data_IF_742793089401
#
_entry.id   IF_742793089401
#
_cell.length_a   1.000
_cell.length_b   1.000
_cell.length_c   1.000
_cell.angle_alpha   90.00
_cell.angle_beta   90.00
_cell.angle_gamma   90.00
#
_symmetry.space_group_name_H-M   'P 1'
#
loop_
_entity.id
_entity.type
_entity.pdbx_description
1 polymer ?
#
# COMPACT_ATOMS: atom_id res chain seq x y z
N UNK A 1 -71.26 11.99 -26.04
CA UNK A 1 -72.39 10.69 -25.82
C UNK A 1 -72.60 10.57 -23.98
N UNK A 2 -73.32 11.82 -23.85
CA UNK A 2 -75.10 10.99 -23.19
C UNK A 2 -74.85 9.78 -21.81
N UNK A 3 -75.21 10.50 -20.65
CA UNK A 3 -76.38 11.28 -20.64
C UNK A 3 -77.01 10.66 -19.07
N UNK A 4 -76.56 11.93 -18.17
CA UNK A 4 -77.85 12.17 -17.53
C UNK A 4 -78.71 11.22 -16.76
N UNK A 5 -80.03 11.15 -15.71
CA UNK A 5 -80.39 12.14 -15.10
C UNK A 5 -80.91 11.83 -13.88
N UNK A 6 -81.22 12.45 -12.84
CA UNK A 6 -82.41 12.98 -11.82
C UNK A 6 -82.30 11.76 -10.76
N UNK A 7 -82.94 12.42 -9.67
CA UNK A 7 -83.51 13.36 -9.27
C UNK A 7 -83.83 13.05 -7.83
N UNK A 8 -84.52 13.70 -6.60
CA UNK A 8 -85.19 14.96 -6.23
C UNK A 8 -85.21 14.57 -4.99
N UNK A 9 -85.66 15.89 -4.51
CA UNK A 9 -86.09 16.11 -3.12
C UNK A 9 -87.39 15.76 -2.46
N UNK A 10 -87.92 16.61 -1.20
CA UNK A 10 -87.26 18.09 -1.03
C UNK A 10 -87.83 17.82 0.86
N UNK A 11 -87.01 19.06 1.20
CA UNK A 11 -88.03 19.65 2.14
C UNK A 11 -88.32 19.30 3.83
N UNK A 12 -87.96 19.91 4.66
CA UNK A 12 -88.15 21.27 5.86
C UNK A 12 -87.58 20.37 7.49
N UNK A 13 -87.08 21.63 8.30
CA UNK A 13 -87.27 22.44 8.78
C UNK A 13 -87.09 22.79 9.81
N UNK A 14 -86.35 23.68 10.33
CA UNK A 14 -86.64 24.33 11.64
C UNK A 14 -85.67 24.74 12.35
N UNK A 15 -85.03 25.56 12.81
CA UNK A 15 -84.84 26.45 13.70
C UNK A 15 -82.94 26.73 14.63
N UNK A 16 -82.93 27.88 15.03
CA UNK A 16 -81.44 28.10 15.14
C UNK A 16 -81.42 28.06 16.64
N UNK A 17 -79.84 27.15 16.59
CA UNK A 17 -79.12 26.95 18.16
C UNK A 17 -78.01 27.64 17.95
N UNK A 18 -77.41 28.78 18.76
CA UNK A 18 -76.40 29.29 19.13
C UNK A 18 -75.52 27.96 19.82
N UNK A 19 -74.27 27.77 19.39
CA UNK A 19 -73.25 27.34 19.87
C UNK A 19 -71.68 27.62 19.67
N UNK A 20 -71.28 28.01 20.37
CA UNK A 20 -69.89 28.49 21.23
C UNK A 20 -69.06 27.87 20.42
N UNK A 21 -67.65 28.30 19.54
CA UNK A 21 -66.73 27.68 18.91
C UNK A 21 -65.69 26.74 20.07
N UNK A 22 -65.71 25.52 19.88
CA UNK A 22 -64.76 24.11 20.67
C UNK A 22 -63.15 25.05 20.37
N UNK A 23 -62.84 25.00 21.33
CA UNK A 23 -61.15 24.83 21.10
C UNK A 23 -60.03 23.83 20.36
N UNK A 24 -59.72 24.06 19.51
CA UNK A 24 -58.68 23.30 18.75
C UNK A 24 -57.61 22.71 19.46
N UNK A 25 -57.73 21.97 19.82
CA UNK A 25 -56.95 20.68 20.78
C UNK A 25 -55.58 20.91 19.33
N UNK A 26 -54.89 21.48 19.57
CA UNK A 26 -53.40 21.24 19.06
C UNK A 26 -52.81 19.82 19.49
N UNK A 27 -52.73 18.76 18.92
CA UNK A 27 -51.84 17.96 18.95
C UNK A 27 -50.57 17.85 18.69
N UNK A 28 -49.78 17.96 20.10
CA UNK A 28 -48.67 17.48 19.98
C UNK A 28 -47.98 16.58 20.19
N UNK A 29 -48.07 16.19 18.91
CA UNK A 29 -46.89 15.07 18.29
C UNK A 29 -45.88 14.74 18.97
N UNK A 30 -45.84 14.39 20.60
CA UNK A 30 -45.05 13.89 20.93
C UNK A 30 -44.26 12.92 20.20
N UNK A 31 -43.27 12.91 19.52
CA UNK A 31 -42.12 11.56 18.88
C UNK A 31 -41.81 10.83 20.44
N UNK A 32 -42.57 9.95 20.38
CA UNK A 32 -42.18 8.64 21.68
C UNK A 32 -41.68 7.92 20.35
N UNK A 33 -39.89 8.45 21.00
CA UNK A 33 -38.90 7.85 20.60
C UNK A 33 -38.69 6.65 22.38
N UNK A 34 -38.59 5.50 22.38
CA UNK A 34 -38.49 4.77 23.60
C UNK A 34 -39.35 4.60 24.13
N UNK A 35 -40.85 4.20 24.09
CA UNK A 35 -41.71 3.83 25.36
C UNK A 35 -41.18 2.68 26.00
N UNK A 36 -40.52 2.50 27.12
CA UNK A 36 -40.13 1.49 27.84
C UNK A 36 -41.37 0.97 28.15
N UNK A 37 -41.46 -0.17 28.54
CA UNK A 37 -43.13 -1.30 28.56
C UNK A 37 -43.38 -0.69 29.65
N UNK A 38 -44.65 -0.76 29.46
CA UNK A 38 -45.49 0.35 31.58
C UNK A 38 -45.90 -1.31 32.07
N UNK A 39 -44.73 -1.52 32.82
CA UNK A 39 -45.56 -2.86 33.57
C UNK A 39 -44.67 -3.35 34.86
N UNK A 40 -43.57 -2.82 34.37
CA UNK A 40 -42.40 -3.29 35.31
C UNK A 40 -42.10 -2.31 36.83
N UNK A 41 -42.01 -2.69 37.87
CA UNK A 41 -41.60 -2.85 39.20
C UNK A 41 -40.12 -1.66 38.89
N UNK A 42 -39.99 -0.42 39.45
CA UNK A 42 -38.51 -0.05 39.53
C UNK A 42 -37.80 -0.40 39.72
N UNK A 43 -37.65 -1.58 41.02
CA UNK A 43 -36.38 -2.58 40.39
C UNK A 43 -36.00 -3.61 39.53
N UNK A 44 -37.50 -4.19 38.66
CA UNK A 44 -36.99 -4.69 37.45
C UNK A 44 -36.29 -3.82 36.36
N UNK A 45 -36.65 -2.47 36.33
CA UNK A 45 -36.08 -1.85 35.38
C UNK A 45 -34.42 -1.72 35.46
N UNK A 46 -33.93 -1.79 36.82
CA UNK A 46 -32.44 -0.92 37.45
C UNK A 46 -31.58 -2.30 36.43
N UNK A 47 -32.33 -3.28 37.14
CA UNK A 47 -31.70 -4.86 36.38
C UNK A 47 -31.73 -4.81 35.50
N UNK A 48 -32.88 -4.76 34.47
CA UNK A 48 -32.68 -4.76 32.66
C UNK A 48 -31.46 -3.37 32.64
N UNK A 49 -31.45 -2.30 32.86
CA UNK A 49 -30.46 -1.42 32.69
C UNK A 49 -29.16 -1.83 33.23
N UNK A 50 -28.82 -2.58 34.11
CA UNK A 50 -27.62 -2.97 34.67
C UNK A 50 -26.98 -3.96 33.78
N UNK A 51 -27.96 -4.80 33.22
CA UNK A 51 -27.36 -6.13 32.21
C UNK A 51 -26.83 -5.58 31.00
N UNK A 52 -27.80 -4.37 30.42
CA UNK A 52 -27.87 -4.43 28.92
C UNK A 52 -26.60 -3.39 29.17
N UNK A 53 -26.32 -2.64 30.42
CA UNK A 53 -24.85 -1.68 30.07
C UNK A 53 -23.78 -2.36 30.19
N UNK A 54 -24.20 -3.74 31.22
CA UNK A 54 -22.49 -4.91 31.17
C UNK A 54 -22.37 -5.10 29.93
N UNK A 55 -23.42 -6.03 29.25
CA UNK A 55 -23.52 -6.49 28.09
C UNK A 55 -23.28 -5.44 26.76
N UNK A 56 -23.33 -4.43 26.99
CA UNK A 56 -22.94 -3.23 25.94
C UNK A 56 -21.73 -2.78 26.29
N UNK A 57 -21.16 -2.64 27.32
CA UNK A 57 -19.92 -2.85 27.52
C UNK A 57 -18.55 -3.92 27.41
N UNK A 58 -19.20 -4.68 27.64
CA UNK A 58 -18.22 -6.55 27.37
C UNK A 58 -18.30 -6.32 25.89
N UNK A 59 -19.77 -6.10 25.14
CA UNK A 59 -19.53 -6.42 23.20
C UNK A 59 -19.25 -5.35 22.68
N UNK A 60 -18.98 -3.93 23.36
CA UNK A 60 -17.81 -3.01 22.51
C UNK A 60 -16.70 -2.83 23.00
N UNK A 61 -15.92 -3.57 23.75
CA UNK A 61 -14.82 -3.90 24.31
C UNK A 61 -14.38 -5.22 23.57
N UNK A 62 -14.69 -6.23 23.38
CA UNK A 62 -15.07 -7.35 22.44
C UNK A 62 -14.75 -6.41 21.11
N UNK A 63 -15.74 -5.70 20.68
CA UNK A 63 -15.57 -5.24 19.13
C UNK A 63 -14.61 -4.78 18.96
N UNK A 64 -13.88 -3.76 19.82
CA UNK A 64 -13.49 -2.67 19.85
C UNK A 64 -11.40 -3.68 19.88
N UNK A 65 -11.26 -4.57 21.00
CA UNK A 65 -10.24 -5.55 20.68
C UNK A 65 -9.84 -5.89 19.08
N UNK A 66 -11.29 -6.89 19.27
CA UNK A 66 -11.25 -7.30 17.44
C UNK A 66 -10.84 -6.70 16.52
N UNK A 67 -11.18 -5.34 16.39
CA UNK A 67 -10.97 -4.51 15.37
C UNK A 67 -9.40 -3.86 15.73
N UNK A 68 -9.22 -3.89 16.88
CA UNK A 68 -7.49 -3.44 16.99
C UNK A 68 -6.51 -4.50 16.86
N UNK A 69 -7.16 -6.32 16.91
CA UNK A 69 -6.21 -7.28 16.54
C UNK A 69 -6.45 -7.33 15.14
N UNK A 70 -7.41 -7.07 14.22
CA UNK A 70 -7.33 -7.73 12.95
C UNK A 70 -6.28 -6.43 12.28
N UNK A 71 -6.30 -5.38 12.95
CA UNK A 71 -5.17 -4.22 12.13
C UNK A 71 -3.74 -4.68 12.85
N UNK A 72 -3.71 -4.92 13.86
CA UNK A 72 -2.37 -5.59 14.15
C UNK A 72 -1.63 -6.47 13.16
N UNK A 73 -2.53 -7.47 13.10
CA UNK A 73 -2.02 -8.76 12.84
C UNK A 73 -1.89 -8.12 10.79
N UNK A 74 -2.59 -7.47 10.25
CA UNK A 74 -2.79 -6.94 8.78
C UNK A 74 -1.54 -6.16 8.78
N UNK A 75 -1.16 -5.36 9.74
CA UNK A 75 0.16 -4.45 9.50
C UNK A 75 1.59 -5.04 9.97
N UNK A 76 1.36 -5.83 10.60
CA UNK A 76 2.42 -7.16 10.96
C UNK A 76 2.63 -7.77 9.78
N UNK A 77 1.70 -8.53 8.86
CA UNK A 77 1.42 -9.01 7.97
C UNK A 77 2.30 -8.53 6.41
N UNK A 78 1.84 -7.29 6.81
CA UNK A 78 2.07 -6.06 5.62
C UNK A 78 3.49 -6.01 5.68
N UNK A 79 4.41 -5.66 7.08
CA UNK A 79 5.82 -5.58 7.24
C UNK A 79 6.51 -6.64 7.26
N UNK A 80 5.88 -8.20 7.60
CA UNK A 80 6.68 -9.11 7.78
C UNK A 80 6.73 -9.88 6.43
N UNK A 81 5.95 -10.41 5.91
CA UNK A 81 5.66 -11.08 4.95
C UNK A 81 5.15 -10.26 3.62
N UNK A 82 4.61 -9.56 3.13
CA UNK A 82 4.06 -8.50 1.65
C UNK A 82 5.45 -7.98 1.44
N UNK A 83 6.02 -6.92 2.33
CA UNK A 83 6.98 -6.45 2.08
C UNK A 83 8.14 -6.74 1.41
N UNK A 84 8.95 -7.70 2.38
CA UNK A 84 9.74 -8.61 1.96
C UNK A 84 9.95 -9.36 0.23
N UNK A 85 8.16 -9.93 -0.02
CA UNK A 85 8.17 -10.71 -0.88
C UNK A 85 8.21 -9.20 -2.01
N UNK A 86 7.51 -8.47 -2.03
CA UNK A 86 7.22 -6.99 -2.20
C UNK A 86 8.73 -6.58 -3.50
N UNK A 87 10.30 -6.73 -1.94
CA UNK A 87 11.11 -6.08 -2.52
C UNK A 87 11.74 -7.40 -3.24
N UNK A 88 11.65 -8.54 -2.59
CA UNK A 88 11.98 -9.92 -3.25
C UNK A 88 12.13 -9.71 -4.83
N UNK A 89 10.58 -9.43 -5.43
CA UNK A 89 9.80 -9.84 -6.49
C UNK A 89 10.57 -8.29 -7.24
N UNK A 90 10.94 -7.56 -6.93
CA UNK A 90 11.69 -6.42 -7.37
C UNK A 90 12.96 -6.45 -7.86
N UNK A 91 13.74 -6.77 -6.47
CA UNK A 91 15.35 -7.28 -6.96
C UNK A 91 15.53 -8.14 -8.16
N UNK A 92 14.82 -9.00 -8.06
CA UNK A 92 14.59 -10.27 -8.86
C UNK A 92 14.67 -9.31 -10.25
N UNK A 93 13.57 -8.72 -10.41
CA UNK A 93 13.81 -8.05 -11.73
C UNK A 93 14.65 -7.01 -12.33
N UNK A 94 15.14 -6.00 -11.12
CA UNK A 94 16.00 -5.53 -11.77
C UNK A 94 17.47 -6.37 -11.95
N UNK A 95 17.65 -7.32 -10.98
CA UNK A 95 19.05 -8.21 -11.33
C UNK A 95 18.95 -8.83 -12.72
N UNK A 96 17.23 -9.26 -13.57
CA UNK A 96 17.06 -9.88 -14.27
C UNK A 96 17.82 -8.70 -15.45
N UNK A 97 17.69 -7.70 -15.43
CA UNK A 97 17.50 -6.20 -16.26
C UNK A 97 19.34 -6.37 -16.41
N UNK A 98 20.00 -5.55 -15.05
CA UNK A 98 21.11 -6.26 -14.97
C UNK A 98 22.23 -7.16 -15.50
N UNK A 99 21.40 -7.76 -15.11
CA UNK A 99 22.41 -9.05 -15.88
C UNK A 99 22.32 -9.13 -17.69
N UNK A 100 21.42 -8.62 -18.33
CA UNK A 100 21.28 -8.59 -19.60
C UNK A 100 21.97 -7.46 -20.12
N UNK A 101 22.26 -6.72 -19.65
CA UNK A 101 22.95 -5.31 -19.75
C UNK A 101 24.33 -6.08 -19.72
N UNK A 102 24.94 -6.61 -18.33
CA UNK A 102 25.93 -6.74 -18.24
C UNK A 102 26.45 -8.03 -19.15
N UNK A 103 25.59 -8.85 -19.60
CA UNK A 103 26.10 -9.93 -20.53
C UNK A 103 26.37 -8.97 -21.66
N UNK A 104 25.77 -8.28 -22.22
CA UNK A 104 25.59 -7.58 -23.51
C UNK A 104 27.05 -6.81 -23.89
N UNK A 105 26.92 -5.97 -22.29
CA UNK A 105 28.34 -5.27 -22.32
C UNK A 105 29.76 -5.88 -22.42
N UNK A 106 29.93 -7.67 -21.60
CA UNK A 106 30.49 -8.07 -22.01
C UNK A 106 31.18 -8.53 -23.17
N UNK A 107 30.06 -8.86 -23.93
CA UNK A 107 30.43 -8.97 -25.35
C UNK A 107 30.74 -8.14 -25.95
N UNK A 108 31.17 -6.97 -26.19
CA UNK A 108 31.67 -5.91 -26.37
C UNK A 108 32.87 -5.47 -26.89
N UNK A 109 33.31 -6.26 -24.83
CA UNK A 109 34.71 -6.26 -24.63
C UNK A 109 35.52 -6.85 -24.99
N UNK A 110 35.15 -8.10 -25.90
CA UNK A 110 35.55 -8.78 -27.11
C UNK A 110 35.89 -9.80 -25.96
N UNK A 111 37.68 -10.90 -26.44
CA UNK A 111 37.79 -11.94 -25.91
C UNK A 111 38.13 -12.40 -24.57
N UNK A 112 38.56 -10.80 -23.69
CA UNK A 112 38.63 -11.20 -22.47
C UNK A 112 37.46 -9.98 -21.35
N UNK A 113 36.99 -10.83 -21.19
CA UNK A 113 35.66 -10.02 -20.30
C UNK A 113 36.73 -9.31 -19.18
N UNK A 114 36.48 -8.55 -18.86
CA UNK A 114 36.51 -7.65 -17.68
C UNK A 114 36.44 -9.05 -16.47
N UNK A 115 37.17 -8.62 -15.18
CA UNK A 115 36.80 -9.66 -13.91
C UNK A 115 35.35 -8.81 -13.31
N UNK A 116 35.47 -7.85 -13.23
CA UNK A 116 34.34 -7.37 -12.54
C UNK A 116 33.18 -7.57 -13.35
N UNK A 117 33.31 -7.48 -14.40
CA UNK A 117 31.74 -7.50 -15.38
C UNK A 117 30.87 -8.92 -15.42
N UNK A 118 32.12 -9.93 -15.35
CA UNK A 118 31.55 -11.33 -15.10
C UNK A 118 31.06 -11.43 -13.72
N UNK A 119 31.86 -10.96 -12.79
CA UNK A 119 31.43 -11.20 -11.46
C UNK A 119 30.06 -10.45 -11.43
N UNK A 120 29.54 -9.49 -11.93
CA UNK A 120 28.64 -8.61 -11.52
C UNK A 120 27.44 -9.69 -12.27
N UNK A 121 27.35 -9.92 -13.65
CA UNK A 121 27.08 -11.04 -13.93
C UNK A 121 26.20 -11.82 -13.20
N UNK A 122 27.47 -12.50 -12.64
CA UNK A 122 26.82 -14.19 -12.13
C UNK A 122 26.27 -13.77 -10.85
N UNK A 123 26.72 -12.42 -9.92
CA UNK A 123 25.80 -11.95 -8.43
C UNK A 123 24.61 -12.06 -9.29
N UNK A 124 24.05 -10.89 -10.00
CA UNK A 124 22.76 -10.56 -10.60
C UNK A 124 21.90 -12.02 -10.84
N UNK A 125 22.32 -12.96 -11.34
CA UNK A 125 22.08 -14.54 -12.12
C UNK A 125 22.09 -14.97 -10.79
N UNK A 126 22.71 -15.10 -9.50
CA UNK A 126 22.39 -15.84 -8.12
C UNK A 126 21.44 -15.15 -7.04
N UNK A 127 21.28 -13.61 -7.61
CA UNK A 127 20.32 -12.90 -6.98
C UNK A 127 19.13 -12.95 -7.49
N UNK A 128 18.76 -13.15 -8.71
CA UNK A 128 17.73 -13.45 -9.34
C UNK A 128 16.91 -14.48 -8.91
N UNK A 129 18.23 -15.76 -9.33
CA UNK A 129 17.57 -16.98 -8.65
C UNK A 129 17.11 -17.11 -7.28
N UNK A 130 17.85 -16.64 -6.19
CA UNK A 130 17.46 -16.59 -4.47
C UNK A 130 16.26 -16.09 -4.55
N UNK A 131 15.82 -14.87 -5.36
CA UNK A 131 14.72 -14.20 -4.83
C UNK A 131 13.07 -15.21 -5.58
N UNK A 132 13.63 -15.47 -6.82
CA UNK A 132 12.96 -16.57 -7.47
C UNK A 132 12.19 -17.88 -6.54
N UNK A 133 13.27 -18.36 -6.02
CA UNK A 133 13.22 -19.04 -5.00
C UNK A 133 11.73 -18.93 -3.92
N UNK A 134 12.38 -18.03 -3.69
CA UNK A 134 11.71 -17.18 -2.20
C UNK A 134 10.25 -17.16 -2.58
N UNK A 135 10.29 -15.67 -3.63
CA UNK A 135 9.22 -15.49 -4.04
C UNK A 135 7.96 -16.74 -4.72
N UNK A 136 8.21 -17.87 -4.97
CA UNK A 136 8.04 -19.22 -5.72
C UNK A 136 7.59 -19.85 -4.11
N UNK A 137 8.34 -19.71 -3.51
CA UNK A 137 7.89 -21.05 -2.53
C UNK A 137 6.63 -20.26 -1.57
N UNK A 138 6.35 -18.71 -1.25
CA UNK A 138 5.76 -17.99 -1.14
C UNK A 138 3.96 -18.22 -1.60
N UNK A 139 4.25 -17.93 -2.67
CA UNK A 139 3.78 -17.36 -3.83
C UNK A 139 2.76 -19.06 -4.34
N UNK A 140 2.92 -20.19 -3.74
CA UNK A 140 2.08 -21.23 -4.33
C UNK A 140 0.64 -21.06 -4.52
N UNK A 141 -0.20 -21.64 -5.81
CA UNK A 141 -1.46 -21.47 -5.99
C UNK A 141 -1.80 -20.43 -6.29
N UNK A 142 -1.14 -19.26 -6.26
CA UNK A 142 -1.13 -17.61 -6.65
C UNK A 142 -1.69 -17.72 -8.16
N UNK A 143 -2.34 -16.32 -8.53
CA UNK A 143 -2.38 -16.08 -10.14
C UNK A 143 -1.08 -15.64 -10.65
N UNK A 144 0.32 -16.07 -10.13
CA UNK A 144 1.51 -15.37 -10.67
C UNK A 144 1.83 -17.10 -10.95
N UNK A 145 1.84 -18.26 -10.77
CA UNK A 145 2.23 -18.94 -10.72
C UNK A 145 2.68 -19.79 -12.17
N UNK A 146 1.83 -19.19 -13.35
CA UNK A 146 2.45 -19.09 -14.15
C UNK A 146 3.56 -18.92 -14.83
N UNK A 147 3.80 -17.21 -14.43
CA UNK A 147 4.73 -16.41 -14.62
C UNK A 147 6.11 -17.40 -14.09
N UNK A 148 6.05 -17.48 -12.58
CA UNK A 148 7.41 -18.00 -11.98
C UNK A 148 7.58 -19.47 -12.74
N UNK A 149 6.90 -20.07 -13.50
CA UNK A 149 7.32 -21.19 -14.13
C UNK A 149 7.86 -20.81 -15.65
N UNK A 150 7.48 -19.71 -16.16
CA UNK A 150 7.97 -19.08 -17.16
C UNK A 150 9.56 -18.93 -16.66
N UNK A 151 9.82 -18.28 -15.65
CA UNK A 151 10.91 -17.55 -14.73
C UNK A 151 11.58 -18.96 -14.64
N UNK A 152 11.41 -19.50 -14.25
CA UNK A 152 11.99 -20.70 -13.62
C UNK A 152 12.58 -21.56 -14.75
N UNK A 153 11.36 -21.91 -15.94
CA UNK A 153 12.10 -22.97 -17.31
C UNK A 153 13.06 -21.92 -18.21
N UNK A 154 12.73 -20.90 -18.31
CA UNK A 154 13.45 -19.82 -19.21
C UNK A 154 14.74 -19.14 -19.11
N UNK A 155 14.91 -18.83 -17.22
CA UNK A 155 16.28 -18.66 -16.62
C UNK A 155 17.35 -19.63 -17.41
N UNK A 156 17.64 -20.58 -16.96
CA UNK A 156 18.60 -21.43 -17.73
C UNK A 156 18.78 -21.34 -19.12
N UNK A 157 17.98 -21.17 -20.09
CA UNK A 157 18.06 -21.36 -21.56
C UNK A 157 18.28 -19.95 -21.74
N UNK A 158 18.24 -19.01 -20.94
CA UNK A 158 18.80 -17.29 -21.52
C UNK A 158 20.42 -17.56 -20.84
N UNK A 159 20.58 -17.97 -19.83
CA UNK A 159 22.22 -17.99 -18.93
C UNK A 159 23.16 -19.14 -20.01
N UNK A 160 22.26 -19.83 -20.99
CA UNK A 160 22.79 -20.93 -22.00
C UNK A 160 23.97 -19.80 -23.22
N UNK A 161 22.49 -19.70 -23.57
CA UNK A 161 22.49 -18.38 -24.42
C UNK A 161 23.93 -17.42 -24.22
N UNK A 162 24.13 -16.89 -23.19
CA UNK A 162 24.84 -15.88 -23.26
C UNK A 162 26.60 -16.86 -22.94
N UNK A 163 26.45 -18.15 -22.54
CA UNK A 163 27.47 -18.69 -22.26
C UNK A 163 27.77 -19.27 -24.06
N UNK A 164 26.84 -19.51 -24.46
CA UNK A 164 27.83 -19.81 -26.02
C UNK A 164 27.99 -18.55 -26.77
N UNK A 165 27.48 -17.47 -26.20
CA UNK A 165 27.81 -15.89 -27.28
C UNK A 165 29.20 -15.36 -26.42
N UNK A 166 29.41 -15.88 -25.49
CA UNK A 166 31.36 -15.50 -24.52
C UNK A 166 31.81 -17.00 -25.35
N UNK A 167 31.64 -18.39 -25.29
CA UNK A 167 32.87 -18.84 -25.86
C UNK A 167 32.74 -18.87 -27.63
N UNK A 168 31.88 -18.24 -28.25
CA UNK A 168 32.08 -18.02 -29.50
C UNK A 168 32.76 -16.82 -29.86
N UNK A 169 32.39 -15.51 -29.12
CA UNK A 169 33.12 -14.35 -28.82
C UNK A 169 34.50 -14.62 -28.44
N UNK A 170 34.84 -15.05 -27.58
CA UNK A 170 36.43 -15.57 -27.26
C UNK A 170 37.28 -16.65 -28.02
N UNK A 171 36.89 -17.45 -29.04
CA UNK A 171 36.93 -17.71 -30.22
C UNK A 171 37.61 -17.01 -31.55
N UNK A 172 37.00 -15.62 -31.10
CA UNK A 172 36.70 -14.84 -32.73
C UNK A 172 35.38 -14.92 -33.72
N UNK A 173 34.71 -16.21 -33.26
CA UNK A 173 33.67 -16.22 -33.95
C UNK A 173 32.25 -15.27 -34.13
N UNK A 174 31.89 -14.50 -35.29
CA UNK A 174 30.76 -13.80 -35.25
C UNK A 174 29.48 -14.58 -34.69
N UNK A 175 29.35 -15.71 -34.96
CA UNK A 175 28.45 -16.24 -34.22
C UNK A 175 27.76 -15.59 -32.61
N UNK A 176 28.89 -15.46 -32.15
CA UNK A 176 28.49 -14.92 -30.74
C UNK A 176 27.66 -13.65 -30.87
N UNK A 177 27.63 -13.02 -31.53
CA UNK A 177 26.71 -11.77 -31.47
C UNK A 177 25.52 -12.42 -31.78
N UNK A 178 24.89 -13.25 -32.22
CA UNK A 178 23.50 -13.69 -32.77
C UNK A 178 23.11 -14.62 -31.37
N UNK A 179 24.25 -15.26 -30.69
CA UNK A 179 23.73 -15.70 -29.11
C UNK A 179 23.35 -14.37 -28.27
N UNK A 180 23.84 -13.93 -27.88
CA UNK A 180 23.29 -12.41 -27.00
C UNK A 180 22.61 -12.14 -27.58
N UNK A 181 22.07 -11.73 -28.60
CA UNK A 181 21.19 -11.31 -29.41
C UNK A 181 19.73 -12.13 -28.76
N UNK A 182 19.93 -13.50 -29.03
CA UNK A 182 18.90 -14.17 -28.93
C UNK A 182 18.45 -14.43 -27.54
N UNK A 183 19.90 -14.21 -26.60
CA UNK A 183 19.79 -14.27 -24.69
C UNK A 183 19.20 -12.96 -24.59
N UNK A 184 18.91 -11.87 -25.21
CA UNK A 184 18.12 -10.74 -25.17
C UNK A 184 17.03 -10.95 -25.53
N UNK A 185 16.97 -11.21 -26.62
CA UNK A 185 15.09 -11.49 -27.14
C UNK A 185 14.31 -12.29 -26.33
N UNK A 186 15.27 -13.15 -25.54
CA UNK A 186 14.26 -14.07 -24.21
C UNK A 186 14.10 -13.63 -23.34
N UNK A 187 15.07 -12.60 -22.91
CA UNK A 187 14.88 -11.77 -21.99
C UNK A 187 13.99 -10.67 -21.86
N UNK A 188 14.04 -9.95 -23.21
CA UNK A 188 12.96 -9.01 -22.99
C UNK A 188 11.29 -9.40 -23.78
N UNK A 189 11.13 -10.49 -23.83
CA UNK A 189 9.90 -10.99 -24.86
C UNK A 189 9.48 -11.88 -23.76
N UNK A 190 10.06 -12.86 -22.98
CA UNK A 190 9.77 -14.11 -21.55
C UNK A 190 9.89 -13.29 -20.30
N UNK A 191 11.06 -13.16 -19.87
CA UNK A 191 11.93 -13.29 -18.69
C UNK A 191 11.76 -11.95 -17.63
N UNK A 192 11.81 -11.09 -18.75
CA UNK A 192 10.94 -9.27 -18.33
C UNK A 192 10.01 -9.15 -17.66
N UNK A 193 8.85 -10.00 -19.05
CA UNK A 193 7.55 -9.55 -18.67
C UNK A 193 6.71 -10.61 -17.57
N UNK A 194 7.55 -11.54 -17.47
CA UNK A 194 7.13 -12.48 -16.93
C UNK A 194 7.63 -12.06 -14.99
N UNK A 195 8.75 -11.13 -14.96
CA UNK A 195 9.34 -10.97 -13.15
C UNK A 195 8.32 -9.78 -13.11
N UNK A 196 8.03 -9.11 -14.23
CA UNK A 196 7.46 -7.75 -14.23
C UNK A 196 5.61 -7.75 -13.22
N UNK A 197 5.11 -9.07 -14.30
CA UNK A 197 3.87 -9.56 -13.83
C UNK A 197 4.04 -10.35 -12.13
N UNK A 198 4.87 -10.92 -11.86
CA UNK A 198 5.66 -10.76 -10.34
C UNK A 198 5.29 -9.85 -9.59
N UNK A 199 6.38 -8.95 -9.61
CA UNK A 199 6.23 -7.87 -9.16
C UNK A 199 5.17 -7.05 -9.34
N UNK A 200 4.32 -6.69 -10.33
CA UNK A 200 3.37 -6.19 -9.79
C UNK A 200 2.07 -6.70 -8.74
N UNK A 201 2.04 -8.18 -9.14
CA UNK A 201 1.06 -8.43 -8.23
C UNK A 201 1.79 -8.91 -6.50
N UNK A 202 2.84 -8.55 -6.27
CA UNK A 202 3.12 -8.40 -4.86
C UNK A 202 2.82 -7.64 -4.50
N UNK A 203 3.42 -6.60 -5.04
CA UNK A 203 3.15 -4.72 -4.47
C UNK A 203 1.72 -4.71 -4.98
N UNK A 204 0.82 -5.51 -5.03
CA UNK A 204 -0.60 -5.16 -5.39
C UNK A 204 -1.60 -5.57 -4.08
N UNK A 205 -0.17 -6.69 -3.39
CA UNK A 205 -0.78 -7.52 -2.09
C UNK A 205 -0.39 -6.56 -1.06
N UNK A 206 0.84 -6.42 -1.00
CA UNK A 206 1.09 -5.09 -0.23
C UNK A 206 0.83 -3.59 0.37
N UNK A 207 0.13 -3.59 -0.79
CA UNK A 207 -0.82 -2.19 -0.91
C UNK A 207 -2.30 -2.73 -0.34
N UNK A 208 -2.86 -3.63 -0.67
CA UNK A 208 -4.07 -4.50 0.07
C UNK A 208 -3.92 -4.60 1.16
N UNK A 209 -2.91 -5.26 1.92
CA UNK A 209 -2.59 -5.25 3.07
C UNK A 209 -2.19 -4.04 3.84
N UNK A 210 -1.46 -3.23 3.58
CA UNK A 210 -1.69 -1.50 4.41
C UNK A 210 -2.96 -0.77 4.22
N UNK A 211 -3.66 -1.02 2.95
CA UNK A 211 -5.52 -0.67 2.76
C UNK A 211 -6.12 -1.36 3.90
N UNK A 212 -5.86 -2.77 4.03
CA UNK A 212 -6.71 -3.18 5.49
C UNK A 212 -6.00 -2.98 6.65
N UNK A 213 -4.86 -2.93 6.73
CA UNK A 213 -4.56 -1.86 7.90
C UNK A 213 -4.90 -0.38 8.50
N UNK A 214 -4.99 0.23 7.58
CA UNK A 214 -5.69 1.79 7.08
C UNK A 214 -7.06 2.01 7.26
N UNK A 215 -7.75 1.06 6.69
CA UNK A 215 -9.09 0.95 6.69
C UNK A 215 -10.10 1.38 7.44
N UNK A 216 -10.78 3.05 7.33
CA UNK A 216 -12.13 3.29 8.27
C UNK A 216 -12.98 2.56 8.64
N UNK A 217 -13.47 1.72 7.67
CA UNK A 217 -14.98 1.33 7.55
C UNK A 217 -15.53 0.66 9.41
N UNK A 218 -14.54 0.03 9.67
CA UNK A 218 -14.28 -0.81 10.84
C UNK A 218 -14.22 0.19 12.04
N UNK A 219 -13.41 0.90 11.80
CA UNK A 219 -13.16 1.51 12.60
C UNK A 219 -14.17 2.73 13.12
N UNK A 220 -15.12 2.79 12.12
CA UNK A 220 -15.84 4.42 12.23
C UNK A 220 -17.05 3.56 13.05
N UNK A 221 -17.04 2.69 12.59
CA UNK A 221 -18.13 1.52 13.16
C UNK A 221 -18.46 1.43 14.86
N UNK A 222 -17.09 1.21 15.30
CA UNK A 222 -16.51 1.30 16.57
C UNK A 222 -16.36 2.32 17.52
N UNK A 223 -15.89 3.33 16.63
CA UNK A 223 -16.34 4.71 17.05
C UNK A 223 -17.61 4.89 17.46
N UNK A 224 -18.47 4.90 16.38
CA UNK A 224 -19.67 4.98 16.37
C UNK A 224 -20.35 4.69 17.77
N UNK A 225 -20.11 3.20 17.33
CA UNK A 225 -20.69 2.22 18.50
C UNK A 225 -20.43 2.84 20.19
N UNK A 226 -19.14 3.08 20.20
CA UNK A 226 -18.42 3.74 21.34
C UNK A 226 -19.10 5.23 22.22
N UNK A 227 -19.35 5.90 21.06
CA UNK A 227 -20.09 7.08 21.35
C UNK A 227 -21.33 6.77 21.72
N UNK A 228 -22.15 5.63 21.20
CA UNK A 228 -23.68 5.31 21.83
C UNK A 228 -23.33 5.02 22.76
N UNK A 229 -22.63 4.28 23.30
CA UNK A 229 -22.44 3.43 24.49
C UNK A 229 -22.16 4.97 25.79
N UNK A 230 -21.29 5.51 24.99
CA UNK A 230 -20.94 6.97 26.58
C UNK A 230 -22.64 7.32 26.33
N UNK A 231 -23.29 7.98 25.08
CA UNK A 231 -24.44 8.64 25.21
C UNK A 231 -25.35 7.25 26.04
N UNK A 232 -25.68 6.77 25.90
CA UNK A 232 -26.47 5.44 27.03
C UNK A 232 -26.15 5.19 28.19
N UNK A 233 -25.07 5.69 28.76
CA UNK A 233 -24.40 5.59 30.08
C UNK A 233 -24.60 7.23 31.21
N UNK A 234 -24.37 8.30 30.40
CA UNK A 234 -25.05 9.62 30.09
C UNK A 234 -26.52 9.68 30.61
N UNK A 235 -27.13 8.58 29.59
CA UNK A 235 -28.56 9.16 29.93
C UNK A 235 -28.89 7.94 30.98
N UNK A 236 -28.34 7.04 31.35
CA UNK A 236 -28.64 5.94 32.08
C UNK A 236 -28.27 6.69 33.79
N UNK A 237 -27.02 7.43 33.86
CA UNK A 237 -26.63 8.46 34.87
C UNK A 237 -27.97 9.71 35.16
N UNK A 238 -27.88 10.47 34.37
CA UNK A 238 -29.26 11.47 34.36
C UNK A 238 -30.96 10.53 34.64
N UNK A 239 -31.23 9.65 34.19
CA UNK A 239 -32.14 9.06 34.43
C UNK A 239 -32.17 8.69 36.23
N UNK A 240 -31.09 7.91 36.31
CA UNK A 240 -31.06 7.92 37.70
C UNK A 240 -30.46 8.83 39.10
N UNK A 241 -29.95 10.32 38.35
CA UNK A 241 -29.92 11.35 39.17
C UNK A 241 -31.13 12.01 39.04
N UNK A 242 -32.08 11.90 38.50
CA UNK A 242 -33.51 12.76 38.25
C UNK A 242 -34.28 11.73 39.53
N UNK A 243 -34.10 10.60 39.83
CA UNK A 243 -35.60 9.83 40.62
C UNK A 243 -34.58 9.53 41.93
N UNK A 244 -33.24 9.77 42.32
CA UNK A 244 -32.64 9.64 43.90
C UNK A 244 -31.93 11.02 44.33
N UNK A 245 -32.24 12.25 44.06
CA UNK A 245 -31.71 13.33 44.38
C UNK A 245 -30.67 13.18 44.68
N UNK A 246 -29.62 12.33 44.34
CA UNK A 246 -28.45 12.15 44.80
C UNK A 246 -27.53 12.17 43.41
N UNK A 247 -26.39 13.32 43.40
CA UNK A 247 -26.01 13.59 41.87
C UNK A 247 -25.12 12.94 41.18
N UNK A 248 -24.20 11.98 41.89
CA UNK A 248 -23.10 10.94 41.80
C UNK A 248 -23.09 10.03 41.91
N UNK A 249 -23.15 9.05 40.99
CA UNK A 249 -22.72 7.03 41.23
C UNK A 249 -21.57 7.37 41.06
N UNK A 250 -20.81 6.52 41.92
CA UNK A 250 -19.40 6.81 41.32
C UNK A 250 -19.00 5.20 40.56
N UNK A 251 -19.59 4.55 40.37
CA UNK A 251 -19.43 3.48 39.86
C UNK A 251 -19.87 3.39 38.15
N UNK A 252 -21.11 4.62 37.99
CA UNK A 252 -21.18 4.79 36.68
C UNK A 252 -20.08 6.42 36.25
N UNK A 253 -19.76 6.80 37.04
CA UNK A 253 -18.82 7.46 36.99
C UNK A 253 -17.65 7.17 36.39
N UNK A 254 -16.87 6.01 37.33
CA UNK A 254 -15.71 5.58 36.66
C UNK A 254 -16.13 4.69 35.66
N UNK A 255 -16.97 3.90 35.02
CA UNK A 255 -17.17 3.39 33.60
C UNK A 255 -17.58 4.66 32.27
N UNK A 256 -18.14 6.01 32.67
CA UNK A 256 -17.58 6.98 32.13
C UNK A 256 -16.40 7.43 32.01
N UNK A 257 -15.36 7.74 32.79
CA UNK A 257 -14.35 7.83 32.58
C UNK A 257 -13.52 7.12 31.94
N UNK A 258 -13.45 5.75 32.21
CA UNK A 258 -12.99 4.83 31.54
C UNK A 258 -13.12 4.27 30.22
N UNK A 259 -14.50 4.83 29.83
CA UNK A 259 -15.33 4.96 28.37
C UNK A 259 -14.84 5.86 27.33
N UNK A 260 -14.39 7.08 28.20
CA UNK A 260 -13.55 8.63 27.31
C UNK A 260 -12.35 8.50 27.20
N UNK A 261 -11.83 7.67 28.75
CA UNK A 261 -10.73 7.48 28.43
C UNK A 261 -9.97 6.43 26.57
N UNK A 262 -11.22 5.32 27.25
CA UNK A 262 -10.89 4.00 26.32
C UNK A 262 -10.80 5.10 24.59
N UNK A 263 -11.97 5.89 24.46
CA UNK A 263 -12.44 6.41 22.87
C UNK A 263 -11.07 7.24 22.95
N UNK A 264 -10.75 7.96 23.59
CA UNK A 264 -9.77 9.04 22.92
C UNK A 264 -8.43 8.31 22.97
N UNK A 265 -8.35 7.03 23.23
CA UNK A 265 -6.69 6.23 23.73
C UNK A 265 -7.10 5.66 21.77
N UNK A 266 -8.01 5.30 21.27
CA UNK A 266 -8.42 4.18 20.23
C UNK A 266 -8.00 5.49 19.25
N UNK A 267 -9.11 6.77 19.49
CA UNK A 267 -9.11 7.87 17.97
C UNK A 267 -7.37 8.07 18.27
N UNK A 268 -6.77 8.41 19.20
CA UNK A 268 -5.32 8.93 18.83
C UNK A 268 -4.85 7.94 18.55
N UNK A 269 -4.70 6.57 18.57
CA UNK A 269 -3.84 5.53 17.93
C UNK A 269 -4.83 5.40 16.42
N UNK A 270 -5.95 6.06 15.85
CA UNK A 270 -6.55 5.41 15.03
C UNK A 270 -5.79 6.59 14.20
N UNK A 271 -6.04 7.80 14.97
CA UNK A 271 -5.51 8.85 13.69
C UNK A 271 -3.62 8.96 13.74
N UNK A 272 -3.01 8.49 14.68
CA UNK A 272 -1.74 8.99 14.74
C UNK A 272 -1.33 7.71 13.35
N UNK A 273 -1.45 6.77 13.93
CA UNK A 273 -0.97 4.88 13.61
C UNK A 273 -2.01 5.25 11.51
N UNK A 274 -2.61 5.80 11.18
CA UNK A 274 -2.92 6.60 10.23
C UNK A 274 -2.07 7.57 9.35
N UNK A 275 -1.96 9.00 10.11
CA UNK A 275 -1.08 9.74 9.67
C UNK A 275 0.60 9.01 9.20
N UNK A 276 0.68 8.03 10.45
CA UNK A 276 2.33 7.98 9.80
C UNK A 276 2.44 6.51 8.81
N UNK A 277 1.08 5.83 8.44
CA UNK A 277 0.70 4.53 7.53
C UNK A 277 1.01 5.68 5.70
N UNK A 278 0.23 6.90 6.13
CA UNK A 278 0.14 7.57 5.03
C UNK A 278 1.40 8.44 4.43
N UNK A 279 2.35 8.63 5.60
CA UNK A 279 3.47 9.22 5.49
C UNK A 279 4.50 8.08 4.97
N UNK A 280 4.70 7.20 5.32
CA UNK A 280 4.76 5.89 5.26
C UNK A 280 4.61 5.34 3.42
N UNK A 281 3.23 5.76 2.82
CA UNK A 281 3.00 5.10 1.56
C UNK A 281 3.74 6.53 0.93
N UNK A 282 3.00 7.23 0.81
CA UNK A 282 3.15 8.68 0.39
C UNK A 282 4.55 9.26 0.16
N UNK A 283 5.84 9.12 0.88
CA UNK A 283 7.06 9.88 1.28
C UNK A 283 8.16 8.28 1.04
N UNK A 284 7.88 7.25 1.41
CA UNK A 284 8.74 6.44 1.25
C UNK A 284 8.16 5.06 0.34
N UNK A 285 7.44 4.63 0.26
CA UNK A 285 7.08 3.61 -0.49
C UNK A 285 7.04 3.52 -2.11
N UNK A 286 6.17 4.59 -2.42
CA UNK A 286 5.44 5.07 -3.54
C UNK A 286 6.74 5.82 -4.29
N UNK A 287 7.66 6.82 -3.83
CA UNK A 287 8.89 7.01 -4.40
C UNK A 287 9.91 5.81 -4.67
N UNK A 288 9.96 5.43 -4.05
CA UNK A 288 11.14 3.76 -4.08
C UNK A 288 10.82 3.30 -5.08
N UNK A 289 9.34 2.64 -5.02
CA UNK A 289 8.54 2.34 -6.41
C UNK A 289 9.05 2.64 -7.27
N UNK A 290 8.66 4.25 -7.93
CA UNK A 290 8.54 5.27 -8.72
C UNK A 290 10.50 5.02 -9.09
N UNK A 291 11.46 5.27 -8.50
CA UNK A 291 12.44 4.99 -8.56
C UNK A 291 13.37 3.68 -9.05
N UNK A 292 12.51 2.37 -8.69
CA UNK A 292 13.40 1.57 -8.94
C UNK A 292 12.47 1.42 -10.54
N UNK A 293 11.24 1.47 -10.59
CA UNK A 293 11.09 1.83 -12.00
C UNK A 293 11.76 2.65 -12.79
N UNK A 294 12.01 3.54 -12.30
CA UNK A 294 12.77 4.34 -13.41
C UNK A 294 14.80 3.64 -14.06
N UNK A 295 14.91 2.88 -12.93
CA UNK A 295 16.11 2.65 -12.86
C UNK A 295 15.93 0.93 -13.86
N UNK A 296 14.54 0.44 -13.62
CA UNK A 296 14.35 -0.59 -14.74
C UNK A 296 14.83 0.17 -16.18
N UNK A 297 13.83 1.00 -16.47
CA UNK A 297 14.08 2.15 -17.91
C UNK A 297 15.08 2.34 -18.29
N UNK A 298 15.97 2.71 -16.92
CA UNK A 298 17.40 2.66 -17.36
C UNK A 298 18.47 1.64 -17.88
N UNK A 299 18.30 0.28 -17.36
CA UNK A 299 18.55 -0.84 -17.69
C UNK A 299 18.29 -0.66 -19.33
N UNK A 300 16.84 -0.71 -19.69
CA UNK A 300 16.12 -1.30 -20.82
C UNK A 300 17.11 0.10 -21.80
N UNK A 301 17.12 0.86 -21.59
CA UNK A 301 17.89 2.07 -22.47
C UNK A 301 19.20 1.77 -22.82
N UNK A 302 19.92 1.46 -21.44
CA UNK A 302 21.12 0.59 -21.71
C UNK A 302 21.39 -0.55 -22.51
N UNK A 303 20.60 -1.25 -22.44
CA UNK A 303 20.83 -2.79 -23.00
C UNK A 303 20.52 -2.17 -24.66
N UNK A 304 19.09 -1.55 -24.82
CA UNK A 304 19.45 -1.09 -26.54
C UNK A 304 20.78 -0.44 -27.20
N UNK A 305 21.06 0.14 -26.08
CA UNK A 305 22.20 1.22 -26.79
C UNK A 305 23.50 0.05 -27.05
N UNK A 306 23.65 -1.33 -25.84
CA UNK A 306 24.59 -2.20 -26.27
C UNK A 306 24.54 -2.86 -27.47
N UNK A 307 23.27 -3.18 -27.53
CA UNK A 307 22.79 -3.96 -28.54
C UNK A 307 22.76 -3.49 -30.14
N UNK A 308 22.48 -2.18 -30.43
CA UNK A 308 22.72 -1.48 -31.55
C UNK A 308 24.08 -1.10 -31.49
N UNK A 309 25.27 -1.37 -29.97
CA UNK A 309 26.69 -1.92 -30.70
C UNK A 309 26.76 -2.84 -31.67
N UNK A 310 26.18 -4.18 -30.83
CA UNK A 310 26.59 -5.66 -31.09
C UNK A 310 26.01 -6.12 -32.52
N UNK A 311 24.73 -5.57 -32.86
CA UNK A 311 23.93 -5.34 -33.89
C UNK A 311 24.76 -4.82 -35.34
N UNK A 312 25.69 -3.39 -35.40
CA UNK A 312 26.46 -2.87 -36.17
C UNK A 312 25.37 -2.94 -37.38
N UNK A 313 24.54 -2.97 -37.44
CA UNK A 313 23.28 -2.89 -38.47
C UNK A 313 22.76 -1.64 -38.88
N UNK A 314 22.91 -0.89 -37.93
CA UNK A 314 22.10 0.75 -37.74
C UNK A 314 20.44 0.32 -37.07
N UNK A 315 20.38 -0.72 -36.99
CA UNK A 315 18.80 -1.23 -36.83
C UNK A 315 18.12 0.02 -35.93
N UNK A 316 17.17 0.58 -36.61
CA UNK A 316 15.99 1.66 -36.28
C UNK A 316 15.45 1.36 -35.05
N UNK A 317 15.30 0.32 -34.87
CA UNK A 317 14.47 -0.59 -33.96
C UNK A 317 14.68 -0.08 -32.09
N UNK A 318 16.51 -0.57 -32.16
CA UNK A 318 16.82 -0.58 -30.74
C UNK A 318 17.48 1.18 -30.67
N UNK A 319 17.29 1.86 -31.46
CA UNK A 319 17.49 3.39 -31.09
C UNK A 319 15.68 3.91 -31.03
N UNK A 320 14.95 3.19 -31.55
CA UNK A 320 13.21 3.44 -31.66
C UNK A 320 13.03 3.36 -29.50
N UNK A 321 13.69 1.94 -29.31
CA UNK A 321 13.25 1.52 -27.84
C UNK A 321 14.40 2.26 -26.95
N UNK A 322 15.28 2.68 -27.26
CA UNK A 322 15.97 3.69 -26.53
C UNK A 322 15.79 4.99 -26.14
N UNK A 323 15.40 5.65 -27.32
CA UNK A 323 14.27 6.71 -27.07
C UNK A 323 12.80 6.13 -26.09
N UNK A 324 12.10 5.43 -26.21
CA UNK A 324 11.17 5.01 -25.26
C UNK A 324 10.88 4.66 -24.21
N UNK A 325 12.46 4.28 -23.82
CA UNK A 325 13.07 3.88 -22.68
C UNK A 325 13.65 4.99 -21.84
N UNK A 326 14.28 5.86 -22.57
CA UNK A 326 14.59 6.99 -22.07
C UNK A 326 13.27 8.12 -21.95
N UNK A 327 12.38 8.27 -22.61
CA UNK A 327 11.22 9.21 -22.17
C UNK A 327 10.39 8.49 -20.76
N UNK A 328 9.94 6.98 -20.59
CA UNK A 328 9.94 6.85 -19.87
C UNK A 328 10.62 6.64 -18.22
N UNK A 329 12.16 6.51 -18.22
CA UNK A 329 12.88 7.23 -17.33
C UNK A 329 12.91 8.51 -16.94
N UNK A 330 12.88 9.51 -18.04
CA UNK A 330 12.79 10.96 -17.64
C UNK A 330 11.40 11.13 -17.22
N UNK A 331 10.59 10.64 -17.09
CA UNK A 331 9.02 11.00 -16.37
C UNK A 331 9.06 10.55 -15.15
N UNK A 332 9.28 8.83 -14.89
CA UNK A 332 9.48 8.58 -14.05
C UNK A 332 10.48 9.51 -12.63
N UNK A 333 11.45 9.43 -13.40
CA UNK A 333 12.55 10.43 -12.40
C UNK A 333 11.78 11.75 -11.72
N UNK A 334 11.70 12.38 -12.88
CA UNK A 334 10.53 13.65 -12.32
C UNK A 334 10.12 13.26 -11.62
N UNK A 335 8.94 12.75 -11.74
CA UNK A 335 7.53 11.80 -10.43
C UNK A 335 7.86 11.75 -9.29
N UNK A 336 9.00 11.23 -9.40
CA UNK A 336 9.74 10.53 -8.33
C UNK A 336 10.44 12.09 -7.44
N UNK A 337 11.40 12.85 -8.06
CA UNK A 337 11.82 13.56 -7.27
C UNK A 337 10.66 14.88 -6.90
N UNK A 338 9.46 14.68 -7.22
CA UNK A 338 8.65 15.48 -6.78
C UNK A 338 8.17 14.94 -5.39
N UNK A 339 7.61 13.46 -4.90
CA UNK A 339 7.71 12.59 -3.84
C UNK A 339 8.40 12.28 -3.44
N UNK A 340 9.49 11.95 -3.39
CA UNK A 340 10.57 11.76 -2.09
C UNK A 340 11.27 12.19 -1.58
N UNK A 341 11.77 12.10 -0.28
CA UNK A 341 11.96 12.31 0.83
C UNK A 341 13.68 13.47 0.28
N UNK A 342 13.21 14.72 1.53
CA UNK A 342 14.73 14.85 0.88
C UNK A 342 15.99 14.27 1.32
N UNK A 343 16.22 13.38 2.04
CA UNK A 343 17.53 12.65 2.31
C UNK A 343 17.49 12.14 0.58
N UNK A 344 16.49 11.86 -0.12
CA UNK A 344 17.12 11.00 -1.75
C UNK A 344 16.78 12.36 -2.75
N UNK A 345 16.63 13.59 -1.99
CA UNK A 345 16.62 14.81 -3.30
C UNK A 345 17.72 14.94 -3.75
N UNK A 346 18.97 14.76 -3.11
CA UNK A 346 20.36 14.94 -3.76
C UNK A 346 20.99 13.86 -4.64
N UNK A 347 20.64 12.57 -4.19
CA UNK A 347 20.87 11.67 -5.28
C UNK A 347 20.18 11.43 -6.69
N UNK A 348 18.78 12.20 -6.20
CA UNK A 348 17.85 11.81 -7.71
C UNK A 348 18.29 13.22 -8.18
N UNK A 349 18.84 14.56 -7.61
CA UNK A 349 19.23 15.34 -8.36
C UNK A 349 20.99 14.69 -9.05
N UNK A 350 21.76 14.30 -8.49
CA UNK A 350 23.19 13.43 -9.09
C UNK A 350 22.85 12.72 -10.49
N UNK A 351 21.68 11.58 -9.87
CA UNK A 351 20.74 10.97 -10.94
C UNK A 351 20.68 11.74 -12.48
N UNK A 352 20.03 12.80 -12.48
CA UNK A 352 19.30 13.36 -13.26
C UNK A 352 20.66 14.22 -14.17
N UNK A 353 21.79 14.30 -13.90
CA UNK A 353 23.12 14.86 -14.24
C UNK A 353 23.47 14.12 -14.88
N UNK A 354 23.87 13.07 -14.07
CA UNK A 354 24.66 11.55 -14.74
C UNK A 354 23.72 11.09 -16.10
N UNK A 355 22.67 11.08 -16.11
CA UNK A 355 21.43 10.69 -17.08
C UNK A 355 21.62 11.63 -18.38
N UNK A 356 21.80 12.89 -17.84
CA UNK A 356 21.29 13.95 -19.36
C UNK A 356 23.34 13.71 -19.95
N UNK A 357 24.08 13.49 -18.84
CA UNK A 357 25.40 13.87 -19.96
C UNK A 357 26.04 12.18 -20.37
N UNK A 358 24.87 10.92 -19.74
CA UNK A 358 24.84 9.81 -20.57
C UNK A 358 23.85 9.94 -21.88
N UNK A 359 22.99 10.85 -21.84
CA UNK A 359 21.85 10.66 -23.08
C UNK A 359 22.75 11.28 -24.48
N UNK A 360 23.58 12.59 -23.96
CA UNK A 360 24.44 13.41 -24.73
C UNK A 360 25.81 12.63 -25.12
N UNK A 361 26.24 11.70 -24.40
CA UNK A 361 27.31 10.83 -24.88
C UNK A 361 26.25 10.06 -26.20
N UNK A 362 25.64 9.06 -25.57
CA UNK A 362 24.51 8.53 -27.07
C UNK A 362 24.41 9.09 -27.75
N UNK A 363 23.97 10.80 -27.94
CA UNK A 363 23.61 11.02 -29.43
C UNK A 363 25.20 11.48 -29.86
N UNK A 364 26.07 11.43 -29.27
CA UNK A 364 27.85 11.07 -29.95
C UNK A 364 27.94 10.18 -30.32
N UNK A 365 27.50 9.12 -29.86
CA UNK A 365 28.01 7.71 -30.36
C UNK A 365 26.96 7.60 -31.37
N UNK A 366 25.97 8.36 -31.60
CA UNK A 366 24.81 8.03 -32.77
C UNK A 366 25.87 8.64 -33.69
N UNK A 367 26.98 9.59 -33.70
CA UNK A 367 26.83 10.18 -34.87
C UNK A 367 28.17 10.15 -35.78
N UNK A 368 28.95 8.72 -34.65
CA UNK A 368 30.23 8.29 -34.74
C UNK A 368 29.98 7.29 -35.56
N UNK A 369 28.35 6.38 -35.21
CA UNK A 369 28.25 5.16 -35.87
C UNK A 369 27.71 5.71 -37.48
N UNK A 370 26.71 6.76 -37.67
CA UNK A 370 26.55 7.45 -38.63
C UNK A 370 27.93 7.75 -39.77
N UNK A 371 29.17 8.18 -38.92
CA UNK A 371 30.25 8.04 -39.92
C UNK A 371 31.28 7.17 -40.06
N UNK A 372 30.55 5.69 -39.67
CA UNK A 372 31.43 4.40 -39.56
C UNK A 372 32.31 4.16 -39.00
N UNK A 373 32.53 5.34 -37.91
CA UNK A 373 33.70 4.74 -36.73
C UNK A 373 33.68 4.18 -35.72
N UNK A 374 33.21 3.08 -35.80
CA UNK A 374 32.99 2.01 -34.95
C UNK A 374 34.04 1.76 -33.36
N UNK A 375 35.22 2.26 -33.87
CA UNK A 375 36.51 1.98 -33.15
C UNK A 375 36.31 3.32 -32.35
N UNK A 376 35.23 4.57 -32.32
CA UNK A 376 35.53 6.02 -31.52
C UNK A 376 34.31 5.58 -30.73
N UNK A 377 33.30 5.27 -31.50
CA UNK A 377 31.70 4.50 -31.08
C UNK A 377 32.29 3.52 -29.90
N UNK A 378 32.89 2.50 -30.03
CA UNK A 378 33.08 1.32 -28.94
C UNK A 378 33.39 1.93 -27.61
N UNK A 379 35.02 2.87 -28.59
CA UNK A 379 35.17 3.42 -26.58
C UNK A 379 34.50 4.92 -26.49
N UNK A 380 33.96 4.81 -26.55
CA UNK A 380 32.90 5.70 -26.16
C UNK A 380 31.37 5.54 -25.36
N UNK A 381 31.37 4.02 -25.86
CA UNK A 381 30.25 3.52 -25.09
C UNK A 381 30.43 2.78 -23.80
N UNK A 382 31.66 1.68 -24.32
CA UNK A 382 32.19 0.84 -22.88
C UNK A 382 33.81 1.22 -22.62
N UNK A 383 34.23 2.71 -23.09
CA UNK A 383 34.97 2.62 -22.51
C UNK A 383 35.36 3.21 -20.57
N UNK A 384 36.42 3.01 -20.02
CA UNK A 384 36.25 3.69 -18.52
C UNK A 384 36.80 5.06 -18.42
N UNK A 385 36.93 5.73 -19.19
CA UNK A 385 36.98 7.30 -19.08
C UNK A 385 35.99 7.84 -18.03
N UNK A 386 36.19 9.33 -17.78
CA UNK A 386 35.11 9.33 -16.79
C UNK A 386 33.53 10.16 -17.75
N UNK A 387 33.95 10.60 -18.77
CA UNK A 387 32.64 10.76 -19.48
C UNK A 387 32.37 9.70 -20.42
N UNK A 388 32.70 8.83 -20.40
CA UNK A 388 32.19 7.39 -21.02
C UNK A 388 30.92 6.68 -20.52
N UNK A 389 29.53 6.41 -21.72
CA UNK A 389 28.37 6.16 -21.28
C UNK A 389 28.62 5.18 -20.30
N UNK A 390 29.40 4.10 -19.92
CA UNK A 390 29.55 2.77 -18.93
C UNK A 390 29.64 3.43 -17.96
N UNK A 391 30.68 4.71 -17.85
CA UNK A 391 30.86 5.12 -16.37
C UNK A 391 29.97 5.86 -15.47
N UNK A 392 29.05 6.56 -16.69
CA UNK A 392 28.06 8.08 -16.50
C UNK A 392 26.65 7.22 -16.10
N UNK A 393 26.43 5.71 -16.81
CA UNK A 393 25.77 5.22 -16.40
C UNK A 393 25.84 4.28 -15.21
N UNK A 394 27.04 4.12 -14.69
CA UNK A 394 27.85 3.27 -13.41
C UNK A 394 27.07 4.21 -12.08
N UNK A 395 27.41 5.60 -12.63
CA UNK A 395 26.76 6.34 -11.52
C UNK A 395 25.84 6.99 -11.38
N UNK A 396 24.52 6.77 -12.13
CA UNK A 396 23.52 7.21 -12.51
C UNK A 396 22.57 5.69 -11.48
N UNK A 397 23.17 5.07 -11.77
CA UNK A 397 22.55 3.51 -11.28
C UNK A 397 23.40 3.44 -9.68
N UNK A 398 24.09 3.93 -9.17
CA UNK A 398 24.59 4.01 -8.07
C UNK A 398 23.88 5.58 -7.17
N UNK A 399 23.66 6.18 -8.01
CA UNK A 399 22.86 7.47 -6.98
C UNK A 399 21.34 7.27 -7.23
N UNK A 400 20.74 6.24 -8.09
CA UNK A 400 19.24 5.49 -7.93
C UNK A 400 19.19 4.55 -6.51
N UNK A 401 20.37 3.95 -7.03
CA UNK A 401 20.38 2.64 -5.42
C UNK A 401 20.14 3.65 -4.14
N UNK A 402 21.05 4.66 -4.17
CA UNK A 402 20.91 5.90 -2.80
C UNK A 402 20.05 6.36 -2.56
N UNK A 403 19.15 6.91 -3.44
CA UNK A 403 17.60 7.55 -3.42
C UNK A 403 16.66 6.17 -3.26
N UNK A 404 16.52 5.21 -3.63
CA UNK A 404 16.01 3.89 -3.35
C UNK A 404 15.89 3.96 -1.45
N UNK A 405 17.51 3.63 -1.40
CA UNK A 405 17.42 3.55 -0.11
C UNK A 405 17.12 4.62 1.19
N UNK A 406 17.50 5.86 0.62
CA UNK A 406 17.27 6.63 1.43
C UNK A 406 15.73 6.26 1.65
N UNK A 407 14.35 6.01 0.17
CA UNK A 407 12.96 6.30 0.48
C UNK A 407 12.58 5.10 1.45
N UNK A 408 13.54 4.07 1.38
CA UNK A 408 12.83 2.91 2.08
C UNK A 408 13.62 3.01 3.37
N UNK A 409 14.54 3.63 4.31
CA UNK A 409 14.65 3.61 5.37
C UNK A 409 13.44 4.99 5.83
N UNK A 410 13.26 5.93 5.22
CA UNK A 410 12.05 6.49 5.59
C UNK A 410 10.66 6.16 5.73
N UNK A 411 10.18 5.05 4.87
CA UNK A 411 9.29 4.03 5.03
C UNK A 411 8.96 3.22 6.24
N UNK A 412 10.49 2.41 6.50
CA UNK A 412 10.47 1.63 7.61
C UNK A 412 10.20 2.11 8.67
N UNK A 413 11.32 3.38 8.89
CA UNK A 413 10.99 4.04 10.15
C UNK A 413 9.37 4.39 10.52
N UNK A 414 8.89 5.16 9.42
CA UNK A 414 7.41 5.87 9.78
C UNK A 414 6.39 4.12 9.74
N UNK A 415 6.70 3.07 9.28
CA UNK A 415 5.85 1.83 9.25
C UNK A 415 5.89 1.43 10.43
N UNK A 416 7.28 1.48 11.65
CA UNK A 416 7.40 1.06 12.55
C UNK A 416 6.87 1.71 13.58
N UNK A 417 6.87 3.40 13.57
CA UNK A 417 5.81 4.23 14.39
C UNK A 417 4.53 3.90 14.25
N UNK A 418 4.06 3.79 13.04
CA UNK A 418 2.68 3.53 12.85
C UNK A 418 1.87 2.29 13.57
N UNK A 419 2.86 0.62 13.38
CA UNK A 419 2.92 -0.23 13.97
C UNK A 419 2.63 -0.49 15.72
N UNK A 420 3.80 0.84 16.06
CA UNK A 420 4.16 0.87 17.52
C UNK A 420 2.84 1.46 18.12
N UNK A 421 2.22 2.82 17.39
CA UNK A 421 0.76 3.40 17.77
C UNK A 421 -0.14 2.29 18.18
N UNK A 422 -0.31 0.85 17.80
CA UNK A 422 -1.21 0.00 18.35
C UNK A 422 -0.74 -0.74 19.76
N UNK A 423 0.75 -0.80 19.73
CA UNK A 423 0.92 -1.80 20.76
C UNK A 423 0.50 -1.68 22.20
N UNK A 424 -0.19 -2.38 22.73
CA UNK A 424 -1.44 -2.38 24.31
C UNK A 424 -1.67 -1.87 24.27
N UNK A 425 -2.39 -1.25 23.20
CA UNK A 425 -3.84 -0.55 22.71
C UNK A 425 -5.33 -1.98 23.14
N UNK A 426 -5.01 -3.38 22.34
CA UNK A 426 -5.77 -3.85 22.69
C UNK A 426 -5.83 -4.17 24.19
N UNK A 427 -4.77 -4.96 24.86
CA UNK A 427 -4.66 -4.97 26.01
C UNK A 427 -5.60 -3.87 27.02
N UNK A 428 -5.04 -2.49 26.90
CA UNK A 428 -5.53 -1.24 27.51
C UNK A 428 -7.26 -1.28 27.12
N UNK A 429 -7.63 -1.60 25.99
CA UNK A 429 -9.44 -1.70 25.62
C UNK A 429 -9.99 -2.23 26.49
N UNK A 430 -8.96 -3.80 26.51
CA UNK A 430 -10.31 -4.86 27.26
C UNK A 430 -9.97 -4.81 28.48
N UNK A 431 -9.07 -4.26 29.48
CA UNK A 431 -8.93 -3.47 30.40
C UNK A 431 -10.06 -2.51 31.07
N UNK A 432 -10.03 -1.65 29.91
CA UNK A 432 -10.90 -0.52 29.91
C UNK A 432 -12.60 -0.60 30.32
N UNK A 433 -12.40 -1.72 29.03
CA UNK A 433 -13.95 -2.60 29.35
C UNK A 433 -14.26 -3.35 30.42
N UNK A 434 -13.69 -4.19 31.00
CA UNK A 434 -14.10 -4.74 31.80
C UNK A 434 -14.03 -3.34 33.42
N UNK A 435 -13.46 -2.61 33.36
CA UNK A 435 -13.14 -1.21 34.48
C UNK A 435 -14.92 -0.75 34.29
N UNK A 436 -15.07 -0.34 32.92
CA UNK A 436 -16.67 -0.05 32.85
C UNK A 436 -18.08 -1.02 32.80
N UNK A 437 -17.56 -2.46 32.58
CA UNK A 437 -18.84 -3.14 33.00
C UNK A 437 -18.67 -3.43 34.82
N UNK A 438 -17.72 -3.68 35.10
CA UNK A 438 -17.51 -3.74 36.80
C UNK A 438 -17.72 -2.67 37.63
N UNK A 439 -18.20 -1.23 36.52
CA UNK A 439 -18.19 -0.11 37.39
C UNK A 439 -19.72 -0.01 37.25
N UNK A 440 -20.18 -0.62 36.33
CA UNK A 440 -21.97 -0.28 35.53
C UNK A 440 -22.33 -1.37 36.93
N UNK A 441 -21.66 -2.56 37.04
CA UNK A 441 -22.47 -3.48 37.68
C UNK A 441 -22.44 -3.37 39.13
N UNK A 442 -21.02 -2.41 39.50
CA UNK A 442 -21.18 -2.23 41.35
C UNK A 442 -21.99 -0.95 41.16
N UNK A 443 -21.67 -0.06 40.57
CA UNK A 443 -22.44 1.32 40.89
C UNK A 443 -24.45 1.29 41.11
N UNK A 444 -24.53 -0.01 39.99
CA UNK A 444 -26.49 -0.30 39.49
C UNK A 444 -26.85 -1.18 40.92
N UNK A 445 -25.44 -1.76 41.20
CA UNK A 445 -25.95 -2.87 42.44
C UNK A 445 -26.09 -2.10 44.02
N UNK A 446 -25.04 -1.47 44.54
CA UNK A 446 -25.24 -0.81 45.34
C UNK A 446 -26.68 -0.12 45.58
N UNK A 447 -27.26 0.96 44.69
CA UNK A 447 -28.98 1.09 44.46
C UNK A 447 -29.61 0.13 44.65
N UNK A 448 -29.63 -0.88 44.13
CA UNK A 448 -30.57 -2.13 44.67
C UNK A 448 -30.40 -2.34 45.75
N UNK A 449 -29.32 -1.81 46.72
CA UNK A 449 -29.68 -2.62 47.99
C UNK A 449 -30.25 -1.79 48.45
N UNK A 450 -30.28 -0.53 48.15
CA UNK A 450 -31.13 0.63 48.62
C UNK A 450 -32.38 0.23 48.70
N UNK A 451 -32.99 -0.02 47.96
CA UNK A 451 -34.17 -0.60 47.70
C UNK A 451 -34.78 -1.85 48.46
N UNK A 452 -34.04 -2.75 49.32
CA UNK A 452 -34.30 -4.07 49.53
C UNK A 452 -34.60 -3.45 51.32
#
# INVERSE_FOLDING_TARGET
MTATVTGGGPVTGGGPVTGQPAPVRRSAARRRWFAFPRGSTTPGKVRLIRMGLVIACLGWGALAALMVGQRASAAGDAASVSEPLSLDAQQMYQSLADADVTASTGYLYGRVQPFPGRQRYEHDIAVATTDLKAVTAASRGSAVSGSLSTLSAELPVYTGYVEDGEIYNSLGYPAGASFIQVASEEMHLRLLPAARTVYAHENARLTAASAQATGLPLAGVTLAAGLALGFFLYRSQRWLSRRTHRTLNVGLLAASVAGLVALAWMAAALLGGRADLLRATGHGSAPAETLAQADIAALQARGDETLNLISRTGDADFQQDFRAAQGTFSTLLARAGQQSTPGAAGSITAARQDASSWFAVNQQAQKLDKALDYGAETRLVIGSGPDTAGTLFSRLEADLAAAIRADQVTFADSAAAGSGAFTGLEAGIVVLALIMAVGSAWGLSRRLAEYR
#
